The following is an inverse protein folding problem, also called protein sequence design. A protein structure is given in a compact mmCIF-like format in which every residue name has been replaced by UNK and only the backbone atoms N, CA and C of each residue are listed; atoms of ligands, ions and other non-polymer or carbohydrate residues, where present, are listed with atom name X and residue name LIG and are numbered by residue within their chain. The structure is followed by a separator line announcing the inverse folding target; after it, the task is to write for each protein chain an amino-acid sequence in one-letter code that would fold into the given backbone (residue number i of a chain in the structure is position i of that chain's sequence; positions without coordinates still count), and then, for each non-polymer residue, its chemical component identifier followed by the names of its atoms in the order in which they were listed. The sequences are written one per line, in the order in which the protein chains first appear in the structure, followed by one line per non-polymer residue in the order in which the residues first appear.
data_IF_977192941654
#
_entry.id   IF_977192941654
#
_cell.length_a   1.000
_cell.length_b   1.000
_cell.length_c   1.000
_cell.angle_alpha   90.00
_cell.angle_beta   90.00
_cell.angle_gamma   90.00
#
_symmetry.space_group_name_H-M   'P 1'
#
loop_
_entity.id
_entity.type
_entity.pdbx_description
1 polymer ?
#
# COMPACT_ATOMS: atom_id res chain seq x y z
N UNK A 1 -12.13 -3.98 15.73
CA UNK A 1 -11.35 -2.82 16.20
C UNK A 1 -10.90 -2.77 14.64
N UNK A 2 -11.37 -1.61 13.86
CA UNK A 2 -11.65 -1.35 12.27
C UNK A 2 -12.87 -1.84 12.04
N UNK A 3 -14.06 -1.04 11.08
CA UNK A 3 -15.46 -1.48 10.87
C UNK A 3 -15.24 -2.14 9.53
N UNK A 4 -14.39 -1.65 8.67
CA UNK A 4 -14.03 -2.17 7.09
C UNK A 4 -12.14 -2.67 6.39
N UNK A 5 -11.80 -3.45 6.34
CA UNK A 5 -10.29 -3.48 5.35
C UNK A 5 -10.77 -3.67 4.23
N UNK A 6 -9.92 -2.83 3.54
CA UNK A 6 -9.79 -2.98 1.94
C UNK A 6 -8.15 -3.12 1.10
N UNK A 7 -8.06 -4.28 0.44
CA UNK A 7 -6.73 -4.12 0.11
C UNK A 7 -6.71 -2.93 -1.10
N UNK A 8 -4.93 -2.57 -1.26
CA UNK A 8 -4.66 -2.09 -1.67
C UNK A 8 -3.38 -2.07 -2.93
N UNK A 9 -4.00 -2.45 -4.07
CA UNK A 9 -2.99 -3.23 -5.13
C UNK A 9 -1.97 -1.82 -5.34
N UNK A 10 -0.55 -1.84 -5.71
CA UNK A 10 0.62 -0.74 -6.23
C UNK A 10 1.23 -1.15 -7.54
N UNK A 11 1.03 -1.37 -7.99
CA UNK A 11 1.62 -1.58 -9.85
C UNK A 11 3.05 -0.38 -9.91
N UNK A 12 4.02 -0.70 -9.56
CA UNK A 12 5.45 0.73 -9.76
C UNK A 12 5.20 0.23 -11.33
N UNK A 13 5.30 1.82 -11.96
CA UNK A 13 5.51 1.62 -13.10
C UNK A 13 6.69 2.23 -13.50
N UNK A 14 7.32 3.26 -12.74
CA UNK A 14 8.65 3.42 -12.51
C UNK A 14 9.77 2.96 -11.46
N UNK A 15 10.86 2.74 -11.65
CA UNK A 15 11.84 2.07 -10.38
C UNK A 15 11.57 3.30 -9.20
N UNK A 16 11.46 2.34 -8.19
CA UNK A 16 10.50 3.11 -6.77
C UNK A 16 11.54 2.92 -6.30
N UNK A 17 12.36 3.53 -5.23
CA UNK A 17 13.09 3.83 -4.59
C UNK A 17 12.54 4.44 -2.81
N UNK A 18 12.12 2.96 -2.13
CA UNK A 18 11.85 3.45 -0.67
C UNK A 18 12.89 3.41 0.19
N UNK A 19 13.40 4.40 0.38
CA UNK A 19 14.87 3.93 0.92
C UNK A 19 14.40 3.91 2.46
N UNK A 20 15.58 3.36 3.36
CA UNK A 20 15.78 2.99 4.17
C UNK A 20 16.98 3.42 5.30
N UNK A 21 17.23 4.13 4.85
CA UNK A 21 18.40 5.47 5.27
C UNK A 21 19.82 4.37 4.36
N UNK A 22 21.01 5.46 5.46
CA UNK A 22 22.32 5.32 4.92
C UNK A 22 22.98 3.53 5.37
N UNK A 23 23.16 2.82 5.02
CA UNK A 23 23.46 1.35 5.62
C UNK A 23 24.58 1.12 5.46
N UNK A 24 26.05 0.57 6.00
CA UNK A 24 27.65 0.52 6.08
C UNK A 24 27.43 -0.89 5.08
N UNK A 25 27.01 -0.82 4.54
CA UNK A 25 26.76 -2.18 3.45
C UNK A 25 27.34 -1.75 2.34
N UNK A 26 27.41 -2.62 1.21
CA UNK A 26 27.85 -2.94 0.00
C UNK A 26 26.80 -1.50 -1.12
N UNK A 27 26.05 -1.41 -0.30
CA UNK A 27 24.83 -0.47 -0.84
C UNK A 27 24.95 0.53 0.06
N UNK A 28 25.33 1.60 -0.47
CA UNK A 28 25.04 3.38 0.42
C UNK A 28 23.42 3.33 0.90
N UNK A 29 23.03 3.85 -0.49
CA UNK A 29 21.34 3.56 -0.28
C UNK A 29 20.37 2.32 -0.32
N UNK A 30 19.82 1.63 0.27
CA UNK A 30 19.19 0.10 0.40
C UNK A 30 17.84 1.15 0.47
N UNK A 31 16.90 -0.36 0.13
CA UNK A 31 15.83 -0.09 -0.05
C UNK A 31 15.13 -0.85 1.20
N UNK A 32 14.19 -0.46 1.41
CA UNK A 32 13.04 -0.68 2.54
C UNK A 32 12.97 -2.56 2.25
N UNK A 33 13.09 -3.12 3.13
CA UNK A 33 12.94 -4.58 3.32
C UNK A 33 12.76 -5.55 4.71
N UNK A 34 11.71 -6.03 4.58
CA UNK A 34 11.61 -6.94 6.12
C UNK A 34 12.54 -7.91 6.47
N UNK A 35 12.39 -7.56 8.20
CA UNK A 35 13.79 -8.18 8.50
C UNK A 35 14.08 -9.53 8.90
N UNK A 36 12.83 -10.38 8.65
CA UNK A 36 12.98 -11.86 8.82
C UNK A 36 12.92 -12.33 7.35
N UNK A 37 12.43 -11.87 6.56
CA UNK A 37 12.71 -12.59 4.82
C UNK A 37 13.42 -11.96 4.23
N UNK A 38 13.67 -10.85 4.68
CA UNK A 38 14.71 -9.44 3.31
C UNK A 38 13.33 -9.19 2.11
N UNK A 39 12.38 -9.93 2.34
CA UNK A 39 11.71 -9.14 1.18
C UNK A 39 11.95 -7.57 1.31
N UNK A 40 11.56 -6.90 -0.18
CA UNK A 40 11.05 -5.70 -0.44
C UNK A 40 9.74 -5.48 0.07
N UNK A 41 9.63 -4.54 0.73
CA UNK A 41 8.27 -3.52 1.24
C UNK A 41 8.52 -2.11 0.95
N UNK A 42 7.54 -1.60 1.61
CA UNK A 42 6.95 0.08 1.57
C UNK A 42 6.68 -0.19 3.17
N UNK A 43 7.29 0.65 3.85
CA UNK A 43 7.13 0.62 5.17
C UNK A 43 5.30 1.46 5.70
N UNK A 44 4.25 1.30 5.97
CA UNK A 44 3.25 1.99 5.94
C UNK A 44 3.00 3.64 6.27
N UNK A 45 4.12 3.86 6.91
CA UNK A 45 4.29 5.52 7.52
C UNK A 45 4.66 6.07 5.72
N UNK A 46 5.47 5.90 4.94
CA UNK A 46 6.11 6.35 3.97
C UNK A 46 5.18 6.35 2.98
N UNK A 47 4.02 5.51 3.04
CA UNK A 47 2.36 4.76 2.12
C UNK A 47 1.65 6.38 2.53
N UNK A 48 1.09 6.49 4.06
CA UNK A 48 0.69 7.16 4.33
C UNK A 48 0.54 9.01 4.10
N UNK A 49 2.10 8.84 4.46
CA UNK A 49 2.52 10.19 4.07
C UNK A 49 2.42 10.77 2.77
N UNK A 50 2.72 9.94 2.01
CA UNK A 50 2.56 10.19 0.82
C UNK A 50 1.13 10.75 0.01
N UNK A 51 0.50 9.02 0.18
CA UNK A 51 -1.05 9.94 0.21
C UNK A 51 -1.97 11.13 0.67
N UNK A 52 -1.09 11.47 2.01
CA UNK A 52 -1.84 12.64 2.59
C UNK A 52 -1.19 13.72 2.01
N UNK A 53 -0.12 13.75 1.21
CA UNK A 53 0.47 14.93 0.80
C UNK A 53 -0.27 15.17 -0.68
N UNK A 54 -0.31 14.15 -1.06
CA UNK A 54 -1.29 14.30 -2.36
C UNK A 54 -2.57 14.61 -1.73
N UNK A 55 -3.27 14.08 -1.16
CA UNK A 55 -4.22 14.67 -1.18
C UNK A 55 -4.81 15.97 -0.12
N UNK A 56 -3.69 16.55 0.41
CA UNK A 56 -3.78 18.23 0.82
C UNK A 56 -3.79 18.72 -0.01
N UNK A 57 -2.92 18.46 -1.30
CA UNK A 57 -2.43 18.87 -2.28
C UNK A 57 -4.08 19.62 -3.51
N UNK A 58 -4.83 18.75 -3.09
CA UNK A 58 -6.16 18.93 -3.78
C UNK A 58 -6.89 19.81 -3.23
N UNK A 59 -6.85 20.24 -1.96
CA UNK A 59 -7.31 21.48 -1.75
C UNK A 59 -7.70 22.45 -2.22
N UNK A 60 -7.15 23.28 -3.64
CA UNK A 60 -7.57 24.41 -4.18
C UNK A 60 -8.43 23.56 -5.37
N UNK A 61 -8.32 22.24 -6.20
CA UNK A 61 -9.35 21.64 -6.83
C UNK A 61 -9.83 20.66 -6.10
N UNK A 62 -10.63 20.32 -5.73
CA UNK A 62 -11.43 19.10 -4.76
C UNK A 62 -12.27 18.29 -6.56
N UNK A 63 -11.78 16.94 -6.10
CA UNK A 63 -12.40 16.36 -6.98
C UNK A 63 -14.03 16.17 -7.25
N UNK A 64 -14.80 15.66 -8.41
CA UNK A 64 -16.15 15.97 -8.33
C UNK A 64 -16.65 15.09 -7.31
N UNK A 65 -15.75 13.83 -7.36
CA UNK A 65 -16.39 12.38 -7.21
C UNK A 65 -16.31 12.66 -5.43
N UNK A 66 -15.01 13.77 -4.77
CA UNK A 66 -15.25 14.01 -3.59
C UNK A 66 -16.32 14.51 -2.94
N UNK A 67 -16.42 15.81 -3.66
CA UNK A 67 -17.43 16.49 -3.32
C UNK A 67 -18.94 16.35 -3.66
N UNK A 68 -19.29 15.33 -3.92
CA UNK A 68 -20.16 14.38 -4.39
C UNK A 68 -20.89 13.25 -3.32
N UNK A 69 -19.63 12.92 -2.59
CA UNK A 69 -19.63 12.29 -1.83
C UNK A 69 -20.22 12.96 -0.28
N UNK A 70 -19.35 13.86 -0.46
CA UNK A 70 -19.11 15.17 0.94
C UNK A 70 -19.45 16.72 0.49
N UNK A 71 -20.92 16.99 0.08
CA UNK A 71 -21.51 18.03 -0.59
C UNK A 71 -20.93 19.47 0.79
N UNK A 72 -20.85 19.37 1.93
CA UNK A 72 -19.95 20.60 2.72
C UNK A 72 -18.35 20.20 2.51
N UNK A 73 -17.70 19.99 1.97
CA UNK A 73 -16.93 19.75 2.01
C UNK A 73 -16.08 21.51 0.64
N UNK A 74 -15.85 22.45 1.09
CA UNK A 74 -14.98 23.43 0.32
C UNK A 74 -13.66 23.90 0.97
N UNK A 75 -13.09 24.57 0.13
CA UNK A 75 -11.43 24.80 0.23
C UNK A 75 -10.88 25.12 1.87
N UNK A 76 -11.79 25.76 2.34
CA UNK A 76 -11.98 26.58 3.91
C UNK A 76 -11.67 25.48 4.72
N UNK A 77 -12.54 24.37 4.79
CA UNK A 77 -12.71 23.03 5.77
C UNK A 77 -11.94 21.81 5.13
N UNK A 78 -11.72 21.96 4.28
CA UNK A 78 -11.24 20.42 3.39
C UNK A 78 -9.75 19.99 4.47
N UNK A 79 -9.14 20.34 5.13
CA UNK A 79 -7.97 20.16 5.81
C UNK A 79 -8.34 19.60 6.91
N UNK A 80 -9.49 20.51 7.40
CA UNK A 80 -9.62 20.34 9.14
C UNK A 80 -11.25 19.00 8.93
N UNK A 81 -11.66 19.15 8.44
CA UNK A 81 -13.27 18.32 8.01
C UNK A 81 -13.08 17.03 7.26
N UNK A 82 -11.94 16.93 6.16
CA UNK A 82 -11.48 15.91 5.18
C UNK A 82 -10.20 14.87 5.65
N UNK A 83 -8.89 15.80 5.34
CA UNK A 83 -7.50 15.35 5.85
C UNK A 83 -7.18 14.46 7.71
N UNK A 84 -7.61 15.37 8.49
CA UNK A 84 -7.58 15.20 9.92
C UNK A 84 -7.90 14.15 10.20
N UNK A 85 -9.62 14.04 10.00
CA UNK A 85 -10.43 12.84 10.51
C UNK A 85 -9.89 11.67 9.83
N UNK A 86 -9.15 11.60 8.33
CA UNK A 86 -8.44 10.56 7.63
C UNK A 86 -7.27 10.21 7.98
N UNK A 87 -6.49 10.99 8.96
CA UNK A 87 -5.10 10.40 8.42
C UNK A 87 -4.32 10.96 9.67
N UNK A 88 -5.36 11.74 10.90
CA UNK A 88 -4.98 12.47 12.09
C UNK A 88 -4.56 13.62 11.75
N UNK A 89 -4.60 14.64 12.69
CA UNK A 89 -3.84 16.11 12.97
C UNK A 89 -2.78 16.72 12.93
N UNK A 90 -2.60 17.19 12.80
CA UNK A 90 -0.70 17.72 12.71
C UNK A 90 -0.33 17.51 13.96
N UNK A 91 -0.94 18.55 14.91
CA UNK A 91 -0.49 18.80 16.13
C UNK A 91 -0.29 17.31 17.10
N UNK A 92 -0.77 15.95 16.46
CA UNK A 92 -0.61 14.73 17.18
C UNK A 92 -1.50 14.64 18.35
N UNK A 93 -1.87 15.40 19.35
CA UNK A 93 -2.88 15.73 20.41
C UNK A 93 -4.47 15.80 20.17
N UNK A 94 -4.92 15.74 19.10
CA UNK A 94 -6.49 15.80 19.41
C UNK A 94 -7.35 14.73 19.22
N UNK A 95 -6.67 13.94 18.18
CA UNK A 95 -7.41 12.93 17.98
C UNK A 95 -6.96 11.53 17.00
N UNK A 96 -6.90 10.83 17.25
CA UNK A 96 -6.42 9.68 16.00
C UNK A 96 -6.91 9.73 14.49
N UNK A 97 -6.24 9.64 13.78
CA UNK A 97 -6.65 9.31 12.44
C UNK A 97 -7.82 7.87 12.05
N UNK A 98 -8.56 7.77 10.98
CA UNK A 98 -9.27 6.70 11.13
C UNK A 98 -9.38 5.50 10.15
N UNK A 99 -8.15 6.23 9.46
CA UNK A 99 -7.48 5.12 8.64
C UNK A 99 -6.21 4.63 9.21
N UNK A 100 -6.16 2.87 9.31
CA UNK A 100 -5.18 2.37 9.26
C UNK A 100 -4.44 1.74 8.26
N UNK A 101 -3.18 2.49 7.90
CA UNK A 101 -2.18 1.66 6.81
C UNK A 101 -1.58 0.04 7.15
N UNK A 102 -1.80 -0.88 6.31
CA UNK A 102 -0.13 -1.57 6.73
C UNK A 102 0.50 -1.30 5.89
N UNK A 103 2.23 -1.91 6.03
CA UNK A 103 3.07 -2.25 4.90
C UNK A 103 2.43 -2.83 3.77
N UNK A 104 2.89 -2.02 2.70
CA UNK A 104 2.60 -2.84 1.56
C UNK A 104 3.71 -3.84 0.90
N UNK A 105 3.58 -4.77 0.85
CA UNK A 105 4.45 -6.28 0.86
C UNK A 105 4.24 -6.64 -0.23
N UNK A 106 5.61 -7.24 -0.88
CA UNK A 106 6.02 -7.92 -2.31
C UNK A 106 4.42 -9.07 -2.56
N UNK A 107 4.30 -8.54 -3.88
CA UNK A 107 3.63 -9.77 -4.46
C UNK A 107 3.43 -10.63 -5.39
N UNK A 108 3.95 -9.72 -6.27
CA UNK A 108 4.83 -10.12 -7.84
C UNK A 108 5.91 -9.20 -8.11
N UNK A 109 6.90 -9.87 -8.32
CA UNK A 109 8.13 -9.41 -8.53
C UNK A 109 8.52 -9.88 -9.94
N UNK A 110 8.94 -9.10 -11.03
CA UNK A 110 9.20 -8.97 -12.46
C UNK A 110 10.84 -9.28 -12.66
N UNK A 111 10.98 -10.48 -13.44
CA UNK A 111 12.30 -11.18 -13.91
C UNK A 111 12.19 -11.16 -14.93
N UNK A 112 13.41 -11.42 -15.26
CA UNK A 112 13.70 -11.48 -17.32
C UNK A 112 13.41 -13.05 -17.21
N UNK A 113 12.84 -13.02 -18.55
CA UNK A 113 12.38 -14.04 -18.88
C UNK A 113 13.17 -14.39 -20.44
N UNK A 114 13.49 -15.62 -20.74
CA UNK A 114 14.09 -15.83 -22.54
C UNK A 114 12.88 -16.07 -22.87
N UNK A 115 11.66 -16.36 -22.86
CA UNK A 115 10.55 -17.09 -23.39
C UNK A 115 9.17 -15.69 -23.48
N UNK A 116 9.38 -15.13 -22.73
CA UNK A 116 8.62 -13.95 -22.74
C UNK A 116 9.78 -12.48 -21.93
N UNK A 117 9.73 -11.42 -22.15
CA UNK A 117 10.60 -10.31 -21.87
C UNK A 117 10.62 -10.28 -21.04
N UNK A 118 9.88 -10.40 -19.97
CA UNK A 118 10.01 -10.70 -18.60
C UNK A 118 8.89 -12.13 -18.29
N UNK A 119 8.78 -11.93 -16.64
CA UNK A 119 8.14 -12.59 -16.45
C UNK A 119 7.49 -12.12 -14.56
N UNK A 120 6.09 -12.05 -14.29
CA UNK A 120 5.81 -12.13 -12.92
C UNK A 120 5.74 -13.02 -11.81
N UNK A 121 6.70 -13.04 -10.96
CA UNK A 121 7.29 -14.44 -9.93
C UNK A 121 6.48 -13.88 -8.91
N UNK A 122 6.49 -15.03 -8.31
CA UNK A 122 5.65 -14.94 -6.67
C UNK A 122 6.65 -16.46 -5.88
N UNK A 123 5.71 -16.64 -5.06
CA UNK A 123 6.59 -17.98 -4.29
C UNK A 123 5.44 -18.70 -3.44
N UNK A 124 5.05 -19.47 -2.87
CA UNK A 124 4.21 -20.05 -2.09
C UNK A 124 3.72 -19.05 -0.53
N UNK A 125 4.88 -18.87 -0.21
CA UNK A 125 4.91 -18.35 0.91
C UNK A 125 4.27 -16.87 0.82
N UNK A 126 4.72 -16.03 -0.06
CA UNK A 126 4.02 -15.11 -0.18
C UNK A 126 2.50 -15.17 -0.78
N UNK A 127 2.02 -16.07 -1.46
CA UNK A 127 0.47 -16.00 -1.47
C UNK A 127 -0.02 -16.89 -0.48
N UNK A 128 0.07 -17.50 0.55
CA UNK A 128 -0.36 -18.37 1.87
C UNK A 128 -0.31 -16.74 2.62
N UNK A 129 0.51 -15.93 2.75
CA UNK A 129 0.68 -14.17 3.47
C UNK A 129 -0.73 -13.71 2.87
N UNK A 130 -0.79 -13.54 1.22
CA UNK A 130 -2.00 -12.71 0.82
C UNK A 130 -3.40 -13.15 0.78
N UNK A 131 -3.53 -14.70 1.19
CA UNK A 131 -5.02 -15.38 1.45
C UNK A 131 -4.76 -15.29 2.84
N UNK A 132 -3.60 -15.32 3.55
CA UNK A 132 -4.00 -15.03 5.42
C UNK A 132 -4.37 -13.36 5.29
N UNK A 133 -4.00 -12.17 4.98
CA UNK A 133 -4.39 -10.69 4.50
C UNK A 133 -5.63 -10.55 4.23
N UNK A 134 -5.70 -11.56 2.96
CA UNK A 134 -6.91 -11.57 2.47
C UNK A 134 -8.61 -11.46 3.26
N UNK A 135 -7.88 -12.75 3.94
CA UNK A 135 -9.23 -13.43 5.24
C UNK A 135 -9.32 -12.29 6.15
N UNK A 136 -8.52 -11.58 6.68
CA UNK A 136 -8.60 -10.21 7.61
C UNK A 136 -9.62 -9.54 6.63
N UNK A 137 -9.87 -9.36 5.59
CA UNK A 137 -10.74 -8.41 4.70
C UNK A 137 -12.00 -9.25 5.13
N UNK A 138 -13.47 -9.09 4.98
CA UNK A 138 -14.32 -9.78 4.69
C UNK A 138 -15.02 -9.77 3.53
N UNK A 139 -14.32 -9.89 2.68
CA UNK A 139 -14.72 -10.52 1.72
C UNK A 139 -14.32 -11.74 0.99
N UNK A 140 -14.98 -11.95 0.20
CA UNK A 140 -14.80 -13.66 -0.36
C UNK A 140 -13.50 -14.17 -1.01
N UNK A 141 -12.43 -15.21 -0.76
CA UNK A 141 -11.04 -15.37 -1.33
C UNK A 141 -11.15 -15.65 -2.26
N UNK A 142 -10.87 -15.73 -3.84
CA UNK A 142 -11.10 -15.91 -5.06
C UNK A 142 -10.34 -17.69 -4.84
N UNK A 143 -11.59 -18.20 -5.50
CA UNK A 143 -11.07 -20.00 -5.28
C UNK A 143 -9.83 -20.38 -5.74
N UNK A 144 -9.21 -19.25 -6.56
CA UNK A 144 -8.09 -19.77 -7.59
C UNK A 144 -6.57 -19.67 -6.21
N UNK A 145 -6.91 -18.78 -5.16
CA UNK A 145 -5.99 -18.83 -4.22
C UNK A 145 -6.16 -20.43 -3.30
N UNK A 146 -6.88 -21.06 -3.29
CA UNK A 146 -7.19 -22.44 -2.47
C UNK A 146 -6.20 -22.89 -3.36
N UNK A 147 -5.95 -23.19 -4.50
CA UNK A 147 -5.05 -24.46 -5.51
C UNK A 147 -3.84 -23.98 -5.92
N UNK A 148 -2.99 -22.90 -5.38
CA UNK A 148 -1.92 -21.81 -6.02
C UNK A 148 -0.97 -22.84 -6.19
N UNK A 149 -0.61 -24.17 -5.83
CA UNK A 149 0.06 -25.03 -5.86
C UNK A 149 0.46 -25.15 -7.84
N UNK A 150 -0.87 -25.36 -8.06
CA UNK A 150 -1.07 -25.61 -9.54
C UNK A 150 -0.71 -24.32 -10.61
N UNK A 151 -0.82 -23.24 -10.12
CA UNK A 151 -0.49 -21.84 -10.58
C UNK A 151 0.67 -21.69 -10.42
N UNK A 152 1.66 -21.94 -9.55
CA UNK A 152 3.12 -21.61 -9.29
C UNK A 152 3.88 -22.69 -10.40
N UNK A 153 3.06 -23.56 -10.77
CA UNK A 153 4.10 -23.94 -11.72
C UNK A 153 4.17 -24.09 -13.33
N UNK A 154 2.97 -22.87 -13.59
CA UNK A 154 2.97 -22.37 -14.83
C UNK A 154 3.12 -20.78 -15.00
N UNK A 155 4.19 -20.37 -14.20
CA UNK A 155 4.85 -19.32 -14.49
C UNK A 155 6.55 -19.42 -14.78
#
# INVERSE_FOLDING_TARGET
MYKQAKPLFLIVETPLHAGSGSDLGIVDLPIQRERHTDFPKIEASGLKGGLREIYESLKENIPPAITTKFPNLNKTNFIDEGIWPTFGPEDGDKFAGSLGFTDARLLLFPVKSMKSVFAWITCPTILERFRNDLSLTQKTIPAELNNFEEFVAKI
#
